data_IF_744852928544
#
_entry.id   IF_744852928544
#
_cell.length_a   1.000
_cell.length_b   1.000
_cell.length_c   1.000
_cell.angle_alpha   90.00
_cell.angle_beta   90.00
_cell.angle_gamma   90.00
#
_symmetry.space_group_name_H-M   'P 1'
#
loop_
_entity.id
_entity.type
_entity.pdbx_description
1 polymer ?
#
# COMPACT_ATOMS: atom_id res chain seq x y z
N UNK A 1 19.41 4.70 3.95
CA UNK A 1 18.19 2.97 3.64
C UNK A 1 17.61 3.25 2.45
N UNK A 2 17.61 4.21 1.43
CA UNK A 2 17.12 3.63 0.23
C UNK A 2 17.74 2.71 -0.74
N UNK A 3 18.85 3.26 -0.39
CA UNK A 3 20.24 1.34 -1.56
C UNK A 3 19.44 0.78 -1.14
N UNK A 4 18.92 -0.20 -0.19
CA UNK A 4 18.87 -1.37 0.31
C UNK A 4 17.60 -1.57 -0.51
N UNK A 5 16.77 -0.61 -0.82
CA UNK A 5 15.31 -0.84 -1.61
C UNK A 5 14.96 -1.70 -2.79
N UNK A 6 16.76 -1.51 -4.07
CA UNK A 6 16.38 -1.84 -5.59
C UNK A 6 17.22 -3.58 -5.66
N UNK A 7 18.02 -3.74 -4.27
CA UNK A 7 18.55 -4.77 -4.32
C UNK A 7 17.64 -6.06 -3.72
N UNK A 8 16.67 -5.30 -2.78
CA UNK A 8 16.01 -5.92 -1.59
C UNK A 8 14.49 -6.65 -3.35
N UNK A 9 13.91 -5.56 -3.70
CA UNK A 9 12.98 -5.68 -4.99
C UNK A 9 13.45 -6.75 -5.97
N UNK A 10 15.00 -6.64 -6.08
CA UNK A 10 15.35 -7.37 -7.41
C UNK A 10 15.59 -8.78 -6.87
N UNK A 11 15.69 -9.37 -5.80
CA UNK A 11 16.18 -10.38 -5.05
C UNK A 11 14.50 -11.17 -5.19
N UNK A 12 13.31 -10.39 -4.27
CA UNK A 12 12.18 -10.80 -4.87
C UNK A 12 11.63 -11.37 -5.76
N UNK A 13 11.71 -10.27 -6.88
CA UNK A 13 11.50 -10.66 -8.18
C UNK A 13 12.00 -12.12 -8.85
N UNK A 14 13.95 -12.30 -8.61
CA UNK A 14 14.13 -12.97 -8.88
C UNK A 14 13.34 -14.59 -7.76
N UNK A 15 13.41 -14.50 -6.34
CA UNK A 15 12.73 -15.55 -5.65
C UNK A 15 11.22 -16.00 -6.29
N UNK A 16 10.66 -15.04 -6.69
CA UNK A 16 9.63 -14.96 -7.12
C UNK A 16 8.99 -15.86 -8.51
N UNK A 17 10.01 -15.90 -9.15
CA UNK A 17 10.13 -15.95 -10.80
C UNK A 17 10.62 -17.56 -10.95
N UNK A 18 11.61 -18.16 -9.46
CA UNK A 18 12.24 -19.29 -9.34
C UNK A 18 11.33 -20.09 -8.75
N UNK A 19 10.17 -19.39 -7.63
CA UNK A 19 9.44 -20.08 -7.23
C UNK A 19 8.07 -20.65 -7.92
N UNK A 20 7.80 -19.70 -9.18
CA UNK A 20 6.65 -20.76 -9.75
C UNK A 20 7.40 -21.72 -10.84
N UNK A 21 8.51 -21.14 -11.14
CA UNK A 21 9.73 -22.38 -12.12
C UNK A 21 9.39 -23.71 -11.49
N UNK A 22 9.46 -23.95 -10.14
CA UNK A 22 9.91 -25.15 -9.50
C UNK A 22 8.19 -25.75 -9.26
N UNK A 23 7.22 -24.88 -9.77
CA UNK A 23 5.87 -25.55 -9.19
C UNK A 23 5.28 -25.66 -7.88
N UNK A 24 6.00 -24.74 -6.51
CA UNK A 24 5.78 -25.04 -5.30
C UNK A 24 4.42 -24.20 -4.53
N UNK A 25 3.22 -24.58 -5.68
CA UNK A 25 2.19 -23.80 -5.46
C UNK A 25 1.86 -23.62 -3.91
N UNK A 26 2.01 -24.52 -2.53
CA UNK A 26 1.99 -24.54 -0.96
C UNK A 26 2.97 -22.97 -0.50
N UNK A 27 3.90 -22.76 -0.87
CA UNK A 27 4.71 -21.73 -0.41
C UNK A 27 4.26 -20.67 -1.12
N UNK A 28 3.80 -20.48 -2.27
CA UNK A 28 2.99 -19.31 -3.63
C UNK A 28 2.16 -18.77 -2.18
N UNK A 29 0.66 -19.74 -1.68
CA UNK A 29 -0.11 -19.36 -1.10
C UNK A 29 0.36 -18.93 0.46
N UNK A 30 1.25 -19.65 1.32
CA UNK A 30 1.85 -18.90 2.15
C UNK A 30 2.11 -17.84 2.51
N UNK A 31 3.13 -17.60 1.71
CA UNK A 31 3.99 -16.12 1.59
C UNK A 31 3.19 -14.85 0.75
N UNK A 32 2.21 -14.98 -0.28
CA UNK A 32 1.36 -14.66 -0.90
C UNK A 32 0.46 -14.08 0.14
N UNK A 33 -0.32 -14.88 0.88
CA UNK A 33 -1.74 -14.46 0.66
C UNK A 33 -1.55 -14.54 2.79
N UNK A 34 -0.84 -15.33 3.40
CA UNK A 34 -0.47 -14.53 5.05
C UNK A 34 0.37 -13.83 5.21
N UNK A 35 1.92 -14.40 5.04
CA UNK A 35 2.93 -13.58 5.19
C UNK A 35 3.17 -11.97 4.97
N UNK A 36 2.04 -12.07 3.83
CA UNK A 36 2.30 -10.60 2.71
C UNK A 36 0.99 -9.40 3.62
N UNK A 37 -0.15 -10.21 4.06
CA UNK A 37 -1.13 -9.51 4.87
C UNK A 37 -0.63 -9.41 6.08
N UNK A 38 -0.40 -10.28 6.83
CA UNK A 38 0.19 -10.21 8.14
C UNK A 38 1.30 -9.02 8.54
N UNK A 39 2.32 -8.90 7.58
CA UNK A 39 3.37 -8.17 7.27
C UNK A 39 2.63 -6.30 6.64
N UNK A 40 2.18 -6.25 6.26
CA UNK A 40 0.86 -5.50 6.01
C UNK A 40 0.68 -4.86 7.36
N UNK A 41 -0.72 -5.60 8.04
CA UNK A 41 -1.24 -5.09 9.23
C UNK A 41 -0.05 -4.75 10.16
N UNK A 42 0.82 -5.68 10.48
CA UNK A 42 1.95 -5.68 11.53
C UNK A 42 2.46 -4.02 10.93
N UNK A 43 3.24 -3.43 10.08
CA UNK A 43 3.60 -2.69 9.21
C UNK A 43 2.52 -1.10 9.92
N UNK A 44 0.89 -1.20 9.39
CA UNK A 44 0.20 -0.37 9.38
C UNK A 44 -0.36 -0.01 11.19
N UNK A 45 0.24 -1.14 12.06
CA UNK A 45 -0.29 -1.41 13.41
C UNK A 45 1.00 -0.52 14.07
N UNK A 46 2.41 -0.28 13.47
CA UNK A 46 3.75 -0.23 14.23
C UNK A 46 3.77 1.34 13.77
N UNK A 47 3.28 2.05 12.40
CA UNK A 47 3.17 3.28 12.04
C UNK A 47 1.59 3.69 12.83
N UNK A 48 0.99 3.41 13.42
CA UNK A 48 -0.04 4.19 14.47
C UNK A 48 0.71 3.94 15.47
N UNK A 49 1.54 3.36 16.03
CA UNK A 49 2.03 3.08 17.52
C UNK A 49 3.38 4.21 17.69
N UNK A 50 4.25 4.27 16.49
CA UNK A 50 4.94 5.41 16.03
C UNK A 50 4.55 6.96 16.04
N UNK A 51 3.60 7.00 15.45
CA UNK A 51 2.07 8.42 15.44
C UNK A 51 2.05 8.69 16.54
N UNK A 52 1.32 8.05 17.43
CA UNK A 52 1.20 7.99 18.59
C UNK A 52 2.29 8.62 19.77
N UNK A 53 3.35 8.02 19.61
CA UNK A 53 4.33 7.86 20.38
C UNK A 53 4.98 9.43 20.28
N UNK A 54 4.75 10.16 18.74
CA UNK A 54 4.87 11.42 18.68
C UNK A 54 3.98 12.93 19.26
N UNK A 55 4.80 12.85 20.21
CA UNK A 55 3.66 14.45 21.06
C UNK A 55 3.33 15.19 20.09
N UNK A 56 3.87 15.77 19.36
CA UNK A 56 3.92 16.65 18.64
C UNK A 56 2.90 16.54 17.57
N UNK A 57 2.66 15.36 17.12
CA UNK A 57 2.05 14.89 15.90
C UNK A 57 0.51 14.91 16.53
N UNK A 58 0.45 14.20 17.60
CA UNK A 58 -0.73 13.67 18.38
C UNK A 58 -1.22 15.22 19.15
N UNK A 59 -0.47 16.12 19.54
CA UNK A 59 -0.92 17.74 19.67
C UNK A 59 -1.71 17.78 18.46
N UNK A 60 -1.32 18.18 17.40
CA UNK A 60 -1.74 18.71 16.26
C UNK A 60 -2.76 17.50 15.66
N UNK A 61 -2.83 16.62 15.56
CA UNK A 61 -4.21 16.18 15.93
C UNK A 61 -5.40 16.08 16.49
N UNK A 62 -4.97 16.46 17.90
CA UNK A 62 -6.16 17.07 18.55
C UNK A 62 -6.80 18.17 18.77
N UNK A 63 -5.57 19.23 18.42
CA UNK A 63 -5.87 20.32 18.17
C UNK A 63 -6.50 20.52 16.61
N UNK A 64 -6.51 19.61 15.64
CA UNK A 64 -7.31 19.59 14.50
C UNK A 64 -8.42 19.04 14.53
N UNK A 65 -9.14 18.28 15.64
CA UNK A 65 -10.01 17.41 15.38
C UNK A 65 -10.37 16.99 14.82
N UNK A 66 -11.91 16.63 14.13
CA UNK A 66 -12.62 16.07 13.03
C UNK A 66 -12.08 16.67 11.77
N UNK A 67 -11.59 17.91 11.39
CA UNK A 67 -11.49 18.39 10.64
C UNK A 67 -9.89 17.60 9.80
N UNK A 68 -9.27 17.03 10.34
CA UNK A 68 -8.27 15.60 9.80
C UNK A 68 -8.65 14.75 9.08
N UNK A 69 -10.14 14.25 9.39
CA UNK A 69 -10.33 13.46 8.51
C UNK A 69 -10.29 13.63 7.22
N UNK A 70 -10.44 15.35 6.64
CA UNK A 70 -10.43 15.02 5.23
C UNK A 70 -9.34 15.13 4.84
N UNK A 71 -8.62 14.74 4.99
CA UNK A 71 -7.50 14.16 4.60
C UNK A 71 -7.22 12.88 3.72
N UNK A 72 -7.71 12.04 4.73
CA UNK A 72 -8.17 10.25 3.86
C UNK A 72 -9.17 10.57 3.30
N UNK A 73 -10.37 11.44 3.42
CA UNK A 73 -11.36 11.29 2.41
C UNK A 73 -11.04 11.87 1.01
N UNK A 74 -10.36 13.41 1.26
CA UNK A 74 -9.16 14.04 -0.18
C UNK A 74 -8.95 12.81 -1.04
N UNK A 75 -7.57 12.26 -0.08
CA UNK A 75 -6.69 11.00 -0.64
C UNK A 75 -7.81 10.00 -1.65
N UNK A 76 -8.60 9.20 -0.98
CA UNK A 76 -9.54 8.56 -1.30
C UNK A 76 -10.29 8.86 -2.30
N UNK A 77 -10.91 9.91 -2.36
CA UNK A 77 -11.65 10.48 -3.63
C UNK A 77 -10.84 11.35 -4.52
N UNK A 78 -9.60 11.31 -4.36
CA UNK A 78 -8.22 11.94 -5.36
C UNK A 78 -7.76 10.76 -6.18
N UNK A 79 -7.41 9.07 -5.15
CA UNK A 79 -7.21 7.97 -5.70
C UNK A 79 -8.30 7.41 -6.86
N UNK A 80 -9.83 7.30 -6.59
CA UNK A 80 -10.38 6.87 -7.50
C UNK A 80 -10.67 8.20 -8.69
N UNK A 81 -10.87 8.92 -8.36
CA UNK A 81 -10.62 9.84 -9.51
C UNK A 81 -9.66 9.49 -10.36
N UNK A 82 -8.33 9.47 -9.59
CA UNK A 82 -7.24 9.57 -10.40
C UNK A 82 -7.17 8.18 -11.45
N UNK A 83 -7.85 7.23 -10.74
CA UNK A 83 -7.86 5.74 -11.58
C UNK A 83 -8.61 5.59 -12.80
N UNK A 84 -10.20 6.81 -12.10
CA UNK A 84 -11.08 6.89 -13.69
C UNK A 84 -10.37 7.77 -14.87
N UNK A 85 -9.28 8.91 -14.50
CA UNK A 85 -8.81 9.49 -15.15
C UNK A 85 -8.02 9.02 -16.09
N UNK A 86 -7.16 8.05 -15.39
CA UNK A 86 -5.90 7.19 -15.90
C UNK A 86 -6.63 6.15 -16.66
N UNK A 87 -7.76 5.78 -16.54
CA UNK A 87 -8.42 4.15 -17.03
C UNK A 87 -9.14 4.94 -18.45
N UNK A 88 -9.61 6.07 -18.49
CA UNK A 88 -10.07 6.64 -19.80
C UNK A 88 -8.46 7.35 -20.72
N UNK A 89 -7.37 7.91 -20.40
CA UNK A 89 -6.59 7.95 -20.75
C UNK A 89 -5.79 6.78 -21.59
N UNK A 90 -6.06 5.85 -20.96
CA UNK A 90 -5.22 4.84 -20.84
C UNK A 90 -5.98 3.50 -21.71
N UNK A 91 -7.12 3.87 -22.37
CA UNK A 91 -8.04 3.67 -22.84
C UNK A 91 -8.67 1.98 -22.08
N UNK A 92 -7.94 1.69 -20.73
CA UNK A 92 -8.33 0.24 -20.46
C UNK A 92 -9.79 0.37 -19.45
N UNK A 93 -9.71 -0.80 -18.89
CA UNK A 93 -11.28 -0.80 -18.05
C UNK A 93 -11.72 0.34 -16.70
N UNK A 94 -12.31 1.05 -16.70
CA UNK A 94 -11.78 1.93 -15.87
C UNK A 94 -12.44 1.14 -14.66
N UNK A 95 -13.16 0.61 -13.97
CA UNK A 95 -13.74 0.66 -12.82
C UNK A 95 -12.39 -0.75 -12.46
N UNK A 96 -11.70 -1.62 -12.85
CA UNK A 96 -10.30 -2.35 -12.95
C UNK A 96 -9.76 -1.46 -12.28
N UNK A 97 -8.93 -0.26 -13.37
CA UNK A 97 -8.27 1.09 -13.03
C UNK A 97 -8.58 1.56 -11.50
N UNK A 98 -9.89 1.96 -11.85
CA UNK A 98 -10.29 2.80 -10.55
C UNK A 98 -10.40 1.86 -9.26
N UNK A 99 -10.50 0.58 -9.32
CA UNK A 99 -9.77 -0.32 -8.10
C UNK A 99 -8.65 -0.51 -7.88
N UNK A 100 -8.29 -0.55 -8.57
CA UNK A 100 -6.54 -0.73 -8.51
C UNK A 100 -5.65 0.62 -7.70
N UNK A 101 -6.40 1.79 -8.09
CA UNK A 101 -6.01 2.92 -7.71
C UNK A 101 -6.76 3.72 -5.98
N UNK A 102 -8.08 2.48 -5.87
CA UNK A 102 -8.50 2.25 -4.25
C UNK A 102 -7.59 2.20 -3.42
N UNK A 103 -6.75 1.91 -3.19
CA UNK A 103 -5.37 1.19 -2.75
C UNK A 103 -4.77 2.58 -2.22
N UNK A 104 -5.16 3.84 -2.44
CA UNK A 104 -4.83 4.86 -2.06
C UNK A 104 -3.07 4.99 -2.11
N UNK A 105 -2.59 4.69 -3.08
CA UNK A 105 -1.06 4.80 -3.07
C UNK A 105 -0.45 4.39 -1.90
N UNK A 106 -0.82 3.63 -0.99
CA UNK A 106 -0.63 3.24 0.61
C UNK A 106 1.35 2.47 0.53
N UNK A 107 1.92 2.33 -0.57
CA UNK A 107 3.09 1.75 -0.36
C UNK A 107 3.86 2.51 -2.31
N UNK A 108 3.34 3.59 -2.37
CA UNK A 108 4.48 4.62 -3.53
C UNK A 108 5.36 5.17 -2.96
#
# INVERSE_FOLDING_TARGET
MIKYVLPTLALGILAGYLNNSFGVSLLNVVFSEYVFNVSLVLLLFLMGVLFAADERATAKMKAAGFKMLVFPFAVALGSVLGGFVGGLILKIDVFASMAVCAGYGWYT
#
